data_IF_007943778101
#
_entry.id   IF_007943778101
#
_cell.length_a   1.000
_cell.length_b   1.000
_cell.length_c   1.000
_cell.angle_alpha   90.00
_cell.angle_beta   90.00
_cell.angle_gamma   90.00
#
_symmetry.space_group_name_H-M   'P 1'
#
loop_
_entity.id
_entity.type
_entity.pdbx_description
1 polymer ?
#
# COMPACT_ATOMS: atom_id res chain seq x y z
N UNK A 1 -1.46 -3.43 18.53
CA UNK A 1 -1.55 -4.08 17.44
C UNK A 1 -3.24 -3.13 16.71
N UNK A 2 -3.37 -2.80 15.89
CA UNK A 2 -4.33 -2.35 15.52
C UNK A 2 -5.02 -2.76 14.44
N UNK A 3 -6.31 -3.31 14.54
CA UNK A 3 -7.08 -5.00 13.52
C UNK A 3 -6.94 -4.77 12.10
N UNK A 4 -6.31 -3.59 11.65
CA UNK A 4 -6.02 -3.69 10.07
C UNK A 4 -4.93 -4.34 10.42
N UNK A 5 -3.60 -3.97 11.21
CA UNK A 5 -2.48 -5.00 11.12
C UNK A 5 -2.29 -6.27 11.62
N UNK A 6 -3.36 -6.93 12.47
CA UNK A 6 -3.86 -8.36 12.52
C UNK A 6 -4.56 -8.88 11.62
N UNK A 7 -5.60 -8.02 10.66
CA UNK A 7 -5.85 -8.89 9.68
C UNK A 7 -5.21 -9.51 8.68
N UNK A 8 -4.18 -7.99 8.18
CA UNK A 8 -3.28 -8.71 7.18
C UNK A 8 -2.12 -9.40 7.91
N UNK A 9 -1.89 -9.07 9.27
CA UNK A 9 -0.74 -10.45 9.95
C UNK A 9 -1.19 -11.97 9.30
N UNK A 10 -2.46 -11.89 9.06
CA UNK A 10 -2.91 -13.80 9.29
C UNK A 10 -2.89 -13.61 7.83
N UNK A 11 -2.55 -13.17 6.72
CA UNK A 11 -2.36 -13.58 5.64
C UNK A 11 -1.20 -13.23 5.10
N UNK A 12 0.02 -12.46 5.69
CA UNK A 12 1.37 -12.83 5.26
C UNK A 12 1.64 -13.96 4.92
N UNK A 13 2.64 -13.94 3.79
CA UNK A 13 2.83 -13.35 2.74
C UNK A 13 2.47 -13.36 1.81
N UNK A 14 1.52 -11.62 1.43
CA UNK A 14 0.35 -11.54 0.63
C UNK A 14 0.73 -11.37 -0.51
N UNK A 15 0.84 -12.22 -1.75
CA UNK A 15 1.32 -11.98 -3.40
C UNK A 15 -0.14 -10.77 -3.93
N UNK A 16 1.11 -9.49 -4.16
CA UNK A 16 0.13 -9.12 -5.39
C UNK A 16 0.65 -8.99 -7.11
N UNK A 17 -0.84 -9.86 -6.99
CA UNK A 17 -0.98 -10.55 -8.37
C UNK A 17 -1.73 -9.71 -9.33
N UNK A 18 -2.10 -8.16 -8.93
CA UNK A 18 -2.71 -7.08 -10.33
C UNK A 18 -1.75 -5.84 -9.53
N UNK A 19 -1.76 -5.02 -10.15
CA UNK A 19 -1.44 -3.75 -9.85
C UNK A 19 -2.18 -2.49 -11.04
N UNK A 20 -2.34 -1.45 -10.64
CA UNK A 20 -3.03 -0.44 -11.46
C UNK A 20 -2.82 0.96 -10.69
N UNK A 21 -2.15 1.61 -12.07
CA UNK A 21 -1.89 3.46 -11.82
C UNK A 21 -3.06 3.71 -12.98
N UNK A 22 -3.30 5.16 -12.77
CA UNK A 22 -3.75 5.91 -13.80
C UNK A 22 -3.64 7.34 -13.78
N UNK A 23 -2.61 7.63 -12.65
CA UNK A 23 -2.29 8.93 -12.38
C UNK A 23 -2.99 9.37 -11.17
N UNK A 24 -4.05 9.01 -10.46
CA UNK A 24 -4.64 9.38 -9.56
C UNK A 24 -4.69 8.10 -8.30
N UNK A 25 -5.40 6.97 -8.85
CA UNK A 25 -5.70 5.60 -8.22
C UNK A 25 -4.23 5.11 -8.61
N UNK A 26 -3.92 4.38 -6.93
CA UNK A 26 -3.09 2.98 -6.89
C UNK A 26 -4.06 2.28 -6.53
N UNK A 27 -3.66 0.66 -7.25
CA UNK A 27 -3.89 -0.18 -6.45
C UNK A 27 -3.18 -0.99 -6.25
N UNK A 28 -3.29 -2.41 -5.77
CA UNK A 28 -2.48 -3.38 -5.61
C UNK A 28 -3.96 -4.84 -5.11
N UNK A 29 -3.65 -5.49 -5.45
CA UNK A 29 -5.19 -6.74 -5.15
C UNK A 29 -4.85 -7.88 -6.22
N UNK A 30 -5.47 -8.95 -5.18
CA UNK A 30 -5.30 -10.13 -5.74
C UNK A 30 -6.84 -10.49 -5.76
N UNK A 31 -7.23 -12.28 -5.77
CA UNK A 31 -8.49 -12.76 -5.72
C UNK A 31 -9.17 -12.52 -4.50
N UNK A 32 -8.38 -12.39 -2.91
CA UNK A 32 -8.80 -12.11 -1.93
C UNK A 32 -8.73 -10.88 -0.91
N UNK A 33 -7.84 -10.09 -1.59
CA UNK A 33 -7.42 -8.72 -1.11
C UNK A 33 -7.52 -7.67 -2.33
N UNK A 34 -7.55 -6.73 -1.92
CA UNK A 34 -7.24 -5.16 -2.32
C UNK A 34 -7.18 -4.06 -1.45
N UNK A 35 -5.79 -3.30 -2.20
CA UNK A 35 -5.24 -2.08 -1.59
C UNK A 35 -5.45 -0.86 -2.27
N UNK A 36 -6.38 0.29 -2.01
CA UNK A 36 -6.48 1.50 -2.85
C UNK A 36 -6.27 2.53 -2.53
N UNK A 37 -5.52 3.57 -2.95
CA UNK A 37 -5.34 5.14 -2.58
C UNK A 37 -5.56 6.09 -3.58
N UNK A 38 -6.11 6.96 -3.29
CA UNK A 38 -6.05 8.20 -4.26
C UNK A 38 -5.26 8.84 -3.30
N UNK A 39 -4.45 8.69 -2.23
CA UNK A 39 -3.60 9.66 -1.48
C UNK A 39 -2.11 9.72 -2.20
N UNK A 40 -1.56 10.55 -1.59
CA UNK A 40 0.24 10.44 -1.98
C UNK A 40 0.75 9.53 -1.77
N UNK A 41 1.59 8.61 -2.42
CA UNK A 41 2.49 7.50 -1.90
C UNK A 41 3.98 7.94 -2.60
N UNK A 42 4.65 6.84 -2.20
CA UNK A 42 6.04 6.33 -3.01
C UNK A 42 6.69 5.03 -2.51
N UNK A 43 7.58 4.77 -2.49
CA UNK A 43 8.49 3.82 -2.78
C UNK A 43 9.43 4.03 -3.10
N UNK A 44 10.07 2.90 -1.86
CA UNK A 44 11.87 3.31 -1.11
C UNK A 44 12.37 2.00 -1.15
N UNK A 45 13.69 1.62 -1.10
CA UNK A 45 14.41 0.90 -0.73
C UNK A 45 15.89 0.89 0.30
N UNK A 46 15.67 0.66 1.44
CA UNK A 46 16.67 1.23 2.74
C UNK A 46 16.55 3.10 2.64
N UNK A 47 17.54 3.75 2.23
CA UNK A 47 17.23 5.10 2.18
C UNK A 47 17.49 5.61 0.87
N UNK A 48 16.70 4.68 0.03
CA UNK A 48 16.69 5.63 -1.49
C UNK A 48 15.61 5.51 -1.81
N UNK A 49 14.87 7.00 -2.13
CA UNK A 49 13.72 6.78 -2.66
C UNK A 49 13.74 6.36 -3.91
N UNK A 50 13.02 5.31 -3.97
CA UNK A 50 13.25 5.62 -6.04
C UNK A 50 12.02 5.92 -7.20
N UNK A 51 10.57 5.76 -6.80
CA UNK A 51 9.59 6.56 -7.27
C UNK A 51 8.49 6.95 -6.28
N UNK A 52 7.91 8.20 -7.06
CA UNK A 52 6.61 8.34 -6.31
C UNK A 52 5.99 8.54 -7.15
N UNK A 53 4.36 9.21 -6.54
CA UNK A 53 2.88 8.93 -7.44
C UNK A 53 3.12 10.24 -8.27
N UNK A 54 3.82 11.12 -8.45
CA UNK A 54 4.29 12.13 -9.13
C UNK A 54 5.31 12.53 -10.33
N UNK A 55 5.50 11.15 -10.37
CA UNK A 55 6.84 11.07 -11.09
C UNK A 55 6.58 10.44 -12.27
N UNK A 56 7.42 11.33 -13.57
CA UNK A 56 6.99 10.78 -15.04
C UNK A 56 7.04 9.44 -15.37
N UNK A 57 7.53 8.76 -14.76
CA UNK A 57 7.63 7.39 -15.15
C UNK A 57 6.76 6.39 -13.96
N UNK A 58 5.72 6.86 -13.05
CA UNK A 58 5.38 6.23 -12.24
C UNK A 58 4.83 4.76 -12.41
N UNK A 59 4.02 5.25 -13.76
CA UNK A 59 3.36 3.77 -14.13
C UNK A 59 4.40 2.33 -14.85
N UNK A 60 5.22 2.87 -15.05
CA UNK A 60 6.41 1.97 -15.74
C UNK A 60 7.14 1.03 -14.81
N UNK A 61 7.12 1.81 -13.09
CA UNK A 61 7.82 1.65 -12.29
C UNK A 61 6.93 0.87 -11.33
N UNK A 62 5.46 1.21 -11.46
CA UNK A 62 4.40 0.12 -10.48
C UNK A 62 4.03 -1.15 -10.93
N UNK A 63 4.76 -1.00 -12.16
CA UNK A 63 4.75 -2.50 -12.93
C UNK A 63 5.70 -3.07 -12.01
N UNK A 64 6.52 -3.23 -12.04
CA UNK A 64 7.50 -3.71 -11.31
C UNK A 64 7.61 -4.02 -9.72
N UNK A 65 6.15 -3.69 -9.30
CA UNK A 65 5.15 -4.10 -8.30
C UNK A 65 4.86 -5.59 -7.87
N UNK A 66 4.30 -5.82 -9.68
CA UNK A 66 3.78 -6.93 -10.10
C UNK A 66 4.32 -8.50 -9.45
N UNK A 67 3.73 -9.36 -8.83
CA UNK A 67 4.31 -10.73 -8.86
C UNK A 67 5.30 -10.66 -7.14
N UNK A 68 5.24 -9.62 -6.49
CA UNK A 68 5.97 -9.22 -5.46
C UNK A 68 5.08 -9.79 -3.89
N UNK A 69 5.36 -10.08 -2.75
CA UNK A 69 5.12 -10.29 -1.73
C UNK A 69 5.34 -9.45 -0.88
N UNK A 70 3.67 -8.90 -0.39
CA UNK A 70 3.93 -7.93 0.70
C UNK A 70 3.97 -8.92 2.10
N UNK A 71 5.04 -8.49 2.61
CA UNK A 71 5.48 -9.36 4.11
C UNK A 71 5.86 -8.61 5.22
N UNK A 72 5.18 -7.62 5.40
CA UNK A 72 5.45 -6.94 6.21
C UNK A 72 4.74 -5.20 6.60
N UNK A 73 3.59 -5.32 6.72
CA UNK A 73 2.87 -3.94 7.15
C UNK A 73 2.48 -3.52 8.58
N UNK A 74 3.03 -2.02 8.29
CA UNK A 74 2.85 -0.96 9.99
C UNK A 74 2.58 0.10 9.50
N UNK A 75 2.64 1.28 10.09
CA UNK A 75 2.13 2.56 10.61
C UNK A 75 4.04 3.08 10.10
N UNK A 76 3.56 4.10 9.68
CA UNK A 76 4.83 5.09 9.65
C UNK A 76 5.10 6.05 10.64
N UNK A 77 4.00 6.21 11.67
CA UNK A 77 4.39 6.54 12.93
C UNK A 77 2.91 6.15 13.38
N UNK A 78 3.47 5.06 14.44
CA UNK A 78 2.92 4.37 15.83
C UNK A 78 2.13 4.81 16.73
N UNK A 79 1.93 6.37 17.06
CA UNK A 79 1.19 6.99 17.49
C UNK A 79 0.32 7.64 17.07
N UNK A 80 0.13 7.58 15.51
CA UNK A 80 -0.60 8.05 14.62
C UNK A 80 -0.77 6.72 13.47
N UNK A 81 -1.75 5.82 14.30
CA UNK A 81 -1.87 5.18 13.28
C UNK A 81 -2.81 5.63 11.55
N UNK A 82 -2.43 6.39 10.74
CA UNK A 82 -3.26 6.83 9.49
C UNK A 82 -2.25 6.78 8.44
N UNK A 83 -1.08 6.53 8.45
CA UNK A 83 -0.20 6.33 7.15
C UNK A 83 0.23 4.88 7.37
N UNK A 84 0.48 4.07 6.08
CA UNK A 84 0.57 2.58 6.37
C UNK A 84 1.80 2.53 5.49
N UNK A 85 2.54 1.51 5.96
CA UNK A 85 3.35 1.11 5.11
C UNK A 85 3.51 -0.33 4.56
N UNK A 86 4.00 -1.10 3.02
CA UNK A 86 3.84 -2.38 2.99
C UNK A 86 5.20 -2.57 2.90
N UNK A 87 5.85 -3.72 3.38
CA UNK A 87 7.54 -3.93 3.09
C UNK A 87 7.25 -4.76 1.75
N UNK A 88 8.05 -4.86 1.07
CA UNK A 88 7.77 -6.38 -0.43
C UNK A 88 8.66 -6.80 -0.23
N UNK A 89 8.86 -8.37 -0.94
CA UNK A 89 9.58 -9.41 -0.59
C UNK A 89 10.65 -8.53 -1.60
N UNK A 90 12.06 -7.54 -1.79
CA UNK A 90 12.43 -7.65 -2.55
C UNK A 90 13.33 -6.27 -1.55
N UNK A 91 12.32 -6.00 -0.55
CA UNK A 91 12.96 -4.97 0.20
C UNK A 91 12.46 -3.74 -0.26
N UNK A 92 11.88 -3.46 -0.88
CA UNK A 92 11.09 -2.28 -0.93
C UNK A 92 9.97 -1.88 0.01
N UNK A 93 9.57 -0.81 0.24
CA UNK A 93 8.52 -0.25 1.13
C UNK A 93 7.83 0.58 0.09
N UNK A 94 6.44 0.45 0.11
CA UNK A 94 5.51 1.26 -0.50
C UNK A 94 4.97 1.87 0.58
N UNK A 95 4.82 3.55 0.48
CA UNK A 95 4.55 3.82 1.89
C UNK A 95 2.97 4.90 1.32
N UNK A 96 1.99 5.10 1.70
CA UNK A 96 0.75 5.95 1.75
C UNK A 96 0.59 7.23 2.45
N UNK A 97 0.66 8.59 2.19
CA UNK A 97 0.24 9.66 3.19
C UNK A 97 -0.59 10.08 2.94
N UNK A 98 -2.25 9.61 4.03
CA UNK A 98 -3.48 10.54 4.12
C UNK A 98 -3.13 11.92 4.12
N UNK A 99 -2.80 12.68 3.31
CA UNK A 99 -3.02 14.41 3.42
C UNK A 99 -4.11 14.84 3.67
N UNK A 100 -4.78 14.53 2.84
CA UNK A 100 -6.19 14.77 3.03
C UNK A 100 -7.60 14.08 3.47
N UNK A 101 -8.29 14.41 3.90
CA UNK A 101 -9.20 13.88 4.75
C UNK A 101 -10.29 13.08 3.54
N UNK A 102 -10.07 13.80 1.97
CA UNK A 102 -10.50 13.07 1.23
C UNK A 102 -10.14 12.40 -0.08
N UNK A 103 -8.72 11.80 0.28
CA UNK A 103 -7.87 11.06 0.15
C UNK A 103 -7.98 10.09 0.57
N UNK A 104 -8.67 9.05 0.99
CA UNK A 104 -8.63 7.78 1.85
C UNK A 104 -7.76 6.73 0.94
N UNK A 105 -7.19 5.59 1.71
CA UNK A 105 -6.71 4.47 1.34
C UNK A 105 -7.75 3.79 2.03
N UNK A 106 -8.27 2.59 1.58
CA UNK A 106 -9.05 1.25 1.68
C UNK A 106 -8.10 0.29 1.19
N UNK A 107 -8.88 -0.93 2.05
CA UNK A 107 -7.96 -2.12 2.23
C UNK A 107 -9.34 -3.19 2.18
N UNK A 108 -9.25 -4.19 1.48
CA UNK A 108 -10.36 -5.02 1.37
C UNK A 108 -10.22 -6.45 1.63
N UNK A 109 -11.15 -7.34 2.08
CA UNK A 109 -10.48 -8.75 1.99
C UNK A 109 -11.83 -9.52 1.57
N UNK A 110 -11.57 -10.88 0.83
CA UNK A 110 -12.72 -11.23 0.45
C UNK A 110 -13.47 -12.09 1.55
N UNK A 111 -13.69 -11.86 2.66
CA UNK A 111 -14.49 -12.07 3.97
C UNK A 111 -15.88 -11.11 4.12
N UNK A 112 -15.03 -10.10 3.28
CA UNK A 112 -16.27 -8.87 3.66
C UNK A 112 -15.70 -7.85 4.40
N UNK A 113 -14.77 -8.00 5.29
CA UNK A 113 -13.74 -7.14 5.90
C UNK A 113 -13.00 -5.57 5.15
N UNK A 114 -13.65 -4.44 5.56
CA UNK A 114 -12.80 -3.47 4.91
C UNK A 114 -12.49 -2.02 6.06
N UNK A 115 -11.31 -1.73 5.57
CA UNK A 115 -10.60 -0.55 6.71
C UNK A 115 -10.17 0.28 5.53
N UNK A 116 -10.33 1.55 6.40
CA UNK A 116 -10.17 2.86 5.54
C UNK A 116 -9.60 3.67 6.59
N UNK A 117 -8.13 4.37 5.95
CA UNK A 117 -7.23 5.30 6.85
C UNK A 117 -8.02 6.67 6.30
N UNK A 118 -7.61 7.22 7.27
CA UNK A 118 -8.09 9.62 6.79
C UNK A 118 -7.65 9.98 7.87
N UNK A 119 -7.49 11.24 7.53
CA UNK A 119 -7.26 12.45 8.54
C UNK A 119 -8.23 13.11 9.40
#
# INVERSE_FOLDING_TARGET
MSELLQAVALLLPIKIERVFWDGDTLMLFSADWSFRTESAWRVSKGRELLFGCWDDDALDHVSDLLGLSIIEVGWLIDSQPIDPFFKLSDGRILNAFCSLSTEPWLMEFSDGAVYLGNT
#
